data_IF_274907526056
#
_entry.id   IF_274907526056
#
_cell.length_a   1.000
_cell.length_b   1.000
_cell.length_c   1.000
_cell.angle_alpha   90.00
_cell.angle_beta   90.00
_cell.angle_gamma   90.00
#
_symmetry.space_group_name_H-M   'P 1'
#
loop_
_entity.id
_entity.type
_entity.pdbx_description
1 polymer ?
#
# COMPACT_ATOMS: atom_id res chain seq x y z
N UNK A 1 5.53 -4.58 3.33
CA UNK A 1 4.05 -4.68 3.17
C UNK A 1 3.38 -5.71 2.88
N UNK A 2 2.27 -6.29 2.96
CA UNK A 2 1.56 -7.35 2.39
C UNK A 2 1.18 -6.89 1.11
N UNK A 3 1.18 -5.48 0.61
CA UNK A 3 0.96 -5.68 -0.89
C UNK A 3 2.02 -5.72 -1.63
N UNK A 4 3.12 -5.85 -1.06
CA UNK A 4 4.65 -5.48 -2.29
C UNK A 4 5.55 -6.66 -1.37
N UNK A 5 5.25 -7.76 -1.38
CA UNK A 5 5.99 -8.90 -0.55
C UNK A 5 5.98 -10.16 -1.37
N UNK A 6 4.81 -9.58 -2.55
CA UNK A 6 4.95 -11.25 -3.58
C UNK A 6 4.21 -12.14 -3.44
N UNK A 7 3.57 -12.37 -1.88
CA UNK A 7 2.76 -13.70 -1.37
C UNK A 7 1.52 -12.82 -1.28
N UNK A 8 0.87 -13.90 -2.37
CA UNK A 8 -0.52 -13.53 -2.86
C UNK A 8 -1.47 -14.33 -1.37
N UNK A 9 -0.96 -14.81 -0.45
CA UNK A 9 -1.85 -15.15 0.87
C UNK A 9 -1.87 -13.92 1.73
N UNK A 10 -1.22 -12.82 1.88
CA UNK A 10 -0.93 -11.49 2.36
C UNK A 10 -1.95 -10.77 1.54
N UNK A 11 -2.54 -9.66 2.80
CA UNK A 11 -2.98 -8.41 1.88
C UNK A 11 -2.59 -7.12 2.44
N UNK A 12 -2.50 -6.26 2.47
CA UNK A 12 -2.70 -4.91 2.99
C UNK A 12 -4.18 -4.39 2.58
N UNK A 13 -4.52 -4.20 4.22
CA UNK A 13 -5.83 -3.29 4.56
C UNK A 13 -5.82 -2.45 4.94
N UNK A 14 -6.90 -1.38 4.18
CA UNK A 14 -7.02 0.27 5.05
C UNK A 14 -7.43 -0.35 6.59
N UNK A 15 -6.99 0.80 7.66
CA UNK A 15 -7.30 0.88 9.08
C UNK A 15 -8.62 1.09 9.62
N UNK A 16 -9.22 2.32 8.77
CA UNK A 16 -10.12 2.83 8.90
C UNK A 16 -11.35 1.72 8.70
N UNK A 17 -12.54 1.80 9.73
CA UNK A 17 -13.58 0.50 9.44
C UNK A 17 -14.61 1.44 9.52
N UNK A 18 -14.35 2.79 8.64
CA UNK A 18 -16.13 3.39 8.79
C UNK A 18 -16.14 4.23 6.99
N UNK A 19 -15.05 3.84 6.09
CA UNK A 19 -15.45 3.74 4.76
C UNK A 19 -14.28 3.45 3.80
N UNK A 20 -14.50 2.25 3.15
CA UNK A 20 -13.57 2.05 1.78
C UNK A 20 -13.00 3.11 0.87
N UNK A 21 -14.51 3.47 0.33
CA UNK A 21 -14.13 5.15 -0.28
C UNK A 21 -13.35 6.58 0.38
N UNK A 22 -12.49 6.82 -0.33
CA UNK A 22 -11.63 7.87 -0.37
C UNK A 22 -10.22 7.21 0.75
N UNK A 23 -9.97 5.93 1.05
CA UNK A 23 -8.89 5.13 1.56
C UNK A 23 -8.00 5.28 0.40
N UNK A 24 -6.60 5.25 0.78
CA UNK A 24 -5.94 5.46 0.14
C UNK A 24 -4.02 4.37 0.04
N UNK A 25 -3.54 4.14 -0.91
CA UNK A 25 -2.13 3.73 -0.88
C UNK A 25 -1.16 4.71 -1.71
N UNK A 26 -0.01 5.10 -1.19
CA UNK A 26 0.85 5.76 -1.68
C UNK A 26 2.21 4.87 -1.73
N UNK A 27 2.52 4.56 -2.87
CA UNK A 27 4.01 4.38 -3.33
C UNK A 27 5.18 5.06 -3.51
N UNK A 28 5.86 5.86 -3.04
CA UNK A 28 6.87 6.65 -3.15
C UNK A 28 8.16 5.59 -4.27
N UNK A 29 8.63 6.36 -4.99
CA UNK A 29 9.84 5.32 -5.74
C UNK A 29 11.48 6.30 -5.48
N UNK A 30 12.23 5.20 -5.65
CA UNK A 30 13.67 5.40 -4.96
C UNK A 30 14.27 6.79 -6.47
N UNK A 31 13.64 6.19 -7.40
CA UNK A 31 13.88 6.84 -8.51
C UNK A 31 12.64 7.00 -9.33
N UNK A 32 12.35 8.18 -9.94
CA UNK A 32 11.16 8.59 -10.96
C UNK A 32 11.02 7.60 -12.01
N UNK A 33 9.72 7.13 -11.75
CA UNK A 33 9.14 6.01 -13.06
C UNK A 33 8.68 7.07 -14.58
N UNK A 34 8.74 6.51 -15.56
CA UNK A 34 7.98 6.81 -16.59
C UNK A 34 7.60 5.41 -17.60
N UNK A 35 6.69 5.91 -18.33
CA UNK A 35 6.16 4.64 -19.33
C UNK A 35 6.09 3.72 -18.98
N UNK A 36 5.10 3.52 -17.39
CA UNK A 36 4.97 2.34 -16.27
C UNK A 36 3.52 1.96 -16.52
N UNK A 37 3.11 0.68 -16.44
CA UNK A 37 2.11 0.22 -15.86
C UNK A 37 1.80 -0.41 -14.31
N UNK A 38 1.12 -0.20 -13.97
CA UNK A 38 0.26 -0.21 -12.75
C UNK A 38 -0.44 -1.93 -12.42
N UNK A 39 0.01 -2.98 -12.15
CA UNK A 39 -0.74 -3.99 -12.07
C UNK A 39 -1.14 -4.38 -10.78
N UNK A 40 -2.44 -4.13 -10.47
CA UNK A 40 -2.84 -4.52 -9.01
C UNK A 40 -3.90 -5.62 -8.57
N UNK A 41 -3.65 -6.59 -7.53
CA UNK A 41 -4.72 -7.72 -7.10
C UNK A 41 -5.53 -7.18 -6.22
N UNK A 42 -6.88 -6.61 -6.40
CA UNK A 42 -7.78 -6.28 -5.41
C UNK A 42 -8.00 -7.62 -4.23
N UNK A 43 -8.06 -6.90 -2.73
CA UNK A 43 -8.04 -8.22 -1.67
C UNK A 43 -9.73 -8.83 -1.94
N UNK A 44 -9.54 -9.90 -1.44
CA UNK A 44 -10.77 -10.85 -2.01
C UNK A 44 -11.53 -10.81 -0.30
N UNK A 45 -10.99 -11.00 0.58
CA UNK A 45 -11.08 -10.62 2.23
C UNK A 45 -10.85 -9.65 2.80
N UNK A 46 -12.11 -8.63 1.95
CA UNK A 46 -12.34 -7.22 2.72
C UNK A 46 -13.72 -7.20 3.75
N UNK A 47 -13.56 -6.11 4.26
CA UNK A 47 -15.04 -5.78 4.94
C UNK A 47 -16.05 -5.50 4.64
N UNK A 48 -17.44 -5.61 4.29
CA UNK A 48 -18.12 -4.25 3.36
C UNK A 48 -18.31 -4.71 2.30
N UNK A 49 -18.69 -3.95 1.56
CA UNK A 49 -18.78 -3.97 0.05
C UNK A 49 -17.38 -3.43 -0.68
N UNK A 50 -17.15 -4.28 -1.48
CA UNK A 50 -16.48 -4.89 -2.50
C UNK A 50 -15.84 -3.50 -3.51
N UNK A 51 -14.73 -3.05 -3.37
CA UNK A 51 -14.58 -1.66 -4.31
C UNK A 51 -14.36 -2.23 -5.78
N UNK A 52 -15.10 -1.52 -6.10
CA UNK A 52 -14.78 -2.01 -7.46
C UNK A 52 -14.36 -0.87 -8.81
N UNK A 53 -14.03 0.68 -8.23
CA UNK A 53 -13.47 1.32 -8.74
C UNK A 53 -12.21 2.23 -8.15
N UNK A 54 -11.28 2.72 -8.49
CA UNK A 54 -10.15 3.08 -8.16
C UNK A 54 -9.54 4.04 -9.16
N UNK A 55 -8.79 4.91 -7.85
CA UNK A 55 -8.35 6.22 -9.06
C UNK A 55 -7.04 6.16 -8.49
N UNK A 56 -6.02 6.18 -9.69
CA UNK A 56 -4.60 6.35 -9.99
C UNK A 56 -3.80 6.97 -10.14
N UNK A 57 -3.50 8.07 -9.58
CA UNK A 57 -2.62 9.56 -9.39
C UNK A 57 -1.34 9.16 -9.13
N UNK A 58 -1.20 10.53 -10.23
CA UNK A 58 0.44 10.42 -10.18
C UNK A 58 0.78 11.94 -10.32
N UNK A 59 2.00 12.51 -10.32
CA UNK A 59 2.27 13.74 -10.35
C UNK A 59 1.58 14.77 -12.00
N UNK A 60 1.69 13.49 -12.94
CA UNK A 60 1.09 13.80 -14.29
C UNK A 60 -0.37 13.90 -14.42
N UNK A 61 -1.16 13.18 -13.58
CA UNK A 61 -2.15 13.20 -13.58
C UNK A 61 -3.06 11.85 -13.06
N UNK A 62 -4.44 11.78 -13.21
CA UNK A 62 -4.96 10.47 -13.22
C UNK A 62 -5.53 9.47 -13.78
N UNK A 63 -5.71 8.12 -13.57
CA UNK A 63 -6.28 7.40 -14.07
C UNK A 63 -7.24 6.39 -13.65
N UNK A 64 -8.20 6.55 -13.90
CA UNK A 64 -9.29 5.21 -13.00
C UNK A 64 -8.93 3.61 -13.47
N UNK A 65 -9.11 2.69 -12.73
CA UNK A 65 -8.90 1.30 -12.58
C UNK A 65 -10.62 0.75 -12.80
N UNK A 66 -11.42 -0.16 -13.35
CA UNK A 66 -12.49 -0.83 -13.02
C UNK A 66 -11.79 -1.61 -13.11
N UNK A 67 -12.42 -2.41 -11.38
CA UNK A 67 -11.84 -4.20 -11.20
C UNK A 67 -13.15 -4.50 -10.60
N UNK A 68 -13.58 -5.50 -12.11
CA UNK A 68 -15.19 -6.39 -12.32
C UNK A 68 -15.04 -7.61 -11.19
N UNK A 69 -13.35 -8.62 -11.03
CA UNK A 69 -13.34 -9.53 -9.97
C UNK A 69 -12.67 -9.19 -9.39
N UNK A 70 -12.53 -9.09 -7.99
CA UNK A 70 -11.82 -9.61 -6.58
C UNK A 70 -10.85 -10.37 -6.57
N UNK A 71 -9.65 -10.29 -5.94
CA UNK A 71 -8.59 -11.47 -6.45
C UNK A 71 -8.04 -11.52 -8.01
N UNK A 72 -8.18 -11.00 -8.77
CA UNK A 72 -7.50 -10.80 -10.29
C UNK A 72 -6.62 -9.77 -10.44
N UNK A 73 -5.71 -10.13 -11.07
CA UNK A 73 -4.98 -8.92 -11.24
C UNK A 73 -5.35 -8.25 -12.56
N UNK A 74 -5.42 -6.85 -12.08
CA UNK A 74 -6.02 -5.82 -13.02
C UNK A 74 -4.90 -4.52 -13.68
N UNK A 75 -4.41 -4.00 -14.73
CA UNK A 75 -3.60 -3.65 -15.10
C UNK A 75 -3.86 -2.49 -16.08
N UNK A 76 -3.29 -1.41 -15.61
CA UNK A 76 -3.87 0.32 -16.08
C UNK A 76 -2.15 1.04 -15.87
N UNK A 77 -2.01 1.63 -17.15
CA UNK A 77 -1.04 2.55 -18.15
C UNK A 77 -0.86 3.77 -16.88
N UNK A 78 0.05 4.04 -16.38
CA UNK A 78 0.14 5.44 -15.35
C UNK A 78 -0.14 6.56 -16.32
N UNK A 79 -0.18 7.60 -15.50
CA UNK A 79 -0.54 8.79 -16.50
C UNK A 79 1.17 9.28 -17.10
N UNK A 80 0.77 9.19 -18.77
CA UNK A 80 2.08 9.98 -19.07
C UNK A 80 2.98 11.22 -18.41
N UNK A 81 4.09 10.76 -18.26
CA UNK A 81 5.14 11.52 -17.91
C UNK A 81 6.37 10.84 -16.84
N UNK A 82 7.10 11.42 -16.15
CA UNK A 82 8.02 11.29 -14.98
C UNK A 82 7.46 11.18 -13.57
N UNK A 83 7.07 10.29 -12.60
CA UNK A 83 6.67 10.12 -11.87
C UNK A 83 7.39 9.95 -10.01
N UNK A 84 7.45 10.90 -9.27
CA UNK A 84 8.30 10.01 -8.33
C UNK A 84 7.76 9.26 -7.30
N UNK A 85 6.34 9.04 -7.46
CA UNK A 85 5.31 8.58 -7.04
C UNK A 85 4.02 8.06 -7.27
N UNK A 86 3.27 7.07 -6.88
CA UNK A 86 1.65 6.70 -7.26
C UNK A 86 1.08 6.53 -5.99
N UNK A 87 -0.15 7.08 -6.17
CA UNK A 87 -1.14 6.96 -5.07
C UNK A 87 -2.41 6.18 -5.57
N UNK A 88 -3.12 5.17 -4.99
CA UNK A 88 -3.70 4.33 -5.61
C UNK A 88 -5.33 4.91 -3.76
N UNK A 89 -6.31 4.79 -4.89
CA UNK A 89 -7.66 5.60 -4.06
C UNK A 89 -8.92 4.55 -4.37
N UNK A 90 -9.19 4.18 -3.46
CA UNK A 90 -10.82 3.66 -3.16
C UNK A 90 -11.12 5.16 -3.59
N UNK A 91 -12.80 4.68 -4.81
CA UNK A 91 -13.29 5.77 -5.41
C UNK A 91 -14.89 5.32 -5.47
N UNK A 92 -15.16 4.08 -5.54
CA UNK A 92 -16.32 3.68 -5.24
C UNK A 92 -16.40 2.21 -5.33
N UNK A 93 -17.38 1.42 -4.59
CA UNK A 93 -18.26 0.30 -4.58
C UNK A 93 -19.02 -0.38 -5.22
N UNK A 94 -19.27 -1.99 -5.20
CA UNK A 94 -20.04 -2.52 -6.46
C UNK A 94 -21.46 -2.06 -6.39
N UNK A 95 -21.99 -1.61 -4.87
CA UNK A 95 -23.01 -1.21 -4.98
C UNK A 95 -23.49 0.32 -4.31
N UNK A 96 -22.58 0.99 -4.87
CA UNK A 96 -22.24 2.46 -4.51
C UNK A 96 -22.32 3.07 -2.96
N UNK A 97 -22.29 2.34 -2.22
CA UNK A 97 -22.34 2.49 -0.90
C UNK A 97 -20.52 3.15 -0.53
N UNK A 98 -20.69 3.47 0.80
CA UNK A 98 -18.70 3.64 1.14
C UNK A 98 -18.46 2.75 1.36
N UNK A 99 -18.92 1.29 1.56
CA UNK A 99 -18.17 -0.23 1.96
C UNK A 99 -17.67 0.49 3.15
N UNK A 100 -16.00 -0.76 3.87
CA UNK A 100 -15.94 -0.80 5.18
C UNK A 100 -14.23 -0.71 4.51
N UNK A 101 -13.65 -1.16 4.19
CA UNK A 101 -12.23 -1.84 4.22
C UNK A 101 -12.37 -1.67 2.66
N UNK A 102 -10.93 -1.02 2.21
CA UNK A 102 -10.34 -1.04 1.35
C UNK A 102 -9.21 -2.34 0.97
N UNK A 103 -8.47 -3.13 0.23
CA UNK A 103 -7.89 -4.41 0.47
C UNK A 103 -7.06 -4.42 -1.41
N UNK A 104 -5.78 -4.63 -0.98
CA UNK A 104 -5.21 -4.99 -1.95
C UNK A 104 -3.87 -6.28 -1.33
N UNK A 105 -3.93 -7.39 -2.55
CA UNK A 105 -3.59 -8.42 -1.93
C UNK A 105 -1.97 -7.92 -2.61
N UNK A 106 -1.82 -7.81 -4.44
CA UNK A 106 -0.40 -8.01 -4.48
C UNK A 106 -0.51 -6.47 -5.52
N UNK A 107 0.69 -5.67 -5.50
CA UNK A 107 1.09 -4.44 -6.12
C UNK A 107 2.29 -4.70 -7.31
N UNK A 108 2.23 -4.76 -8.12
CA UNK A 108 3.27 -4.67 -9.05
C UNK A 108 3.20 -3.51 -10.20
N UNK A 109 4.78 -3.07 -10.40
CA UNK A 109 5.01 -1.91 -11.33
C UNK A 109 6.15 -2.06 -12.31
N UNK A 110 5.40 -2.20 -14.08
CA UNK A 110 6.31 -2.35 -14.85
C UNK A 110 6.87 -1.19 -15.67
N UNK A 111 8.07 -1.12 -15.89
CA UNK A 111 8.67 0.32 -16.25
C UNK A 111 8.85 -0.49 -18.05
N UNK A 112 8.39 0.73 -19.28
CA UNK A 112 9.34 0.34 -20.24
C UNK A 112 10.18 0.75 -20.63
N UNK A 113 11.11 0.30 -21.40
CA UNK A 113 12.00 1.21 -22.23
C UNK A 113 11.68 1.48 -23.74
N UNK A 114 12.71 2.60 -24.17
CA UNK A 114 12.25 2.91 -25.76
C UNK A 114 12.28 1.80 -26.44
N UNK A 115 12.57 0.58 -26.27
CA UNK A 115 12.33 -0.64 -26.75
C UNK A 115 11.23 -1.06 -27.37
N UNK A 116 10.42 -1.05 -25.89
CA UNK A 116 9.30 -1.80 -25.29
C UNK A 116 9.84 -2.76 -24.53
N UNK A 117 10.99 -2.85 -23.77
CA UNK A 117 11.68 -4.31 -22.98
C UNK A 117 10.98 -3.95 -21.51
N UNK A 118 9.98 -4.65 -21.12
CA UNK A 118 9.77 -4.30 -19.54
C UNK A 118 10.83 -4.82 -18.43
N UNK A 119 11.12 -3.43 -17.45
CA UNK A 119 11.58 -3.85 -16.30
C UNK A 119 10.55 -3.75 -14.97
N UNK A 120 10.73 -4.71 -14.19
CA UNK A 120 9.83 -4.74 -13.24
C UNK A 120 10.68 -3.57 -12.16
N UNK A 121 10.16 -2.93 -11.77
CA UNK A 121 10.58 -1.74 -10.33
C UNK A 121 10.15 -2.52 -9.14
N UNK A 122 11.58 -2.44 -8.75
CA UNK A 122 11.73 -2.83 -7.43
C UNK A 122 10.88 -2.20 -6.58
N UNK A 123 9.99 -2.88 -5.96
CA UNK A 123 9.20 -2.10 -4.58
C UNK A 123 9.83 -2.46 -3.63
N UNK A 124 10.11 -1.89 -2.53
CA UNK A 124 11.02 -1.74 -1.17
C UNK A 124 9.73 -1.27 -0.18
N UNK A 125 9.48 -1.92 1.13
CA UNK A 125 8.96 -1.37 2.49
C UNK A 125 10.12 -1.27 3.28
N UNK A 126 9.98 0.37 3.95
CA UNK A 126 11.31 0.84 4.09
C UNK A 126 10.38 1.21 5.69
N UNK A 127 10.40 0.64 6.64
CA UNK A 127 10.05 1.13 8.32
C UNK A 127 10.95 2.07 9.11
N UNK A 128 10.48 3.51 8.95
CA UNK A 128 11.35 3.67 9.95
C UNK A 128 10.96 3.94 11.18
N UNK A 129 11.78 3.26 12.12
CA UNK A 129 11.73 2.99 13.87
C UNK A 129 11.96 4.44 14.13
N UNK A 130 11.21 5.24 15.02
CA UNK A 130 11.29 6.34 15.56
C UNK A 130 12.78 6.16 16.33
N UNK A 131 13.96 6.86 16.38
CA UNK A 131 14.46 6.35 17.87
C UNK A 131 14.27 6.82 19.36
N UNK A 132 14.94 5.92 20.25
CA UNK A 132 14.82 5.94 21.27
C UNK A 132 14.23 7.61 22.07
N UNK A 133 13.65 7.88 22.94
CA UNK A 133 13.79 8.98 23.75
C UNK A 133 14.90 9.09 24.50
N UNK A 134 15.82 10.61 24.22
CA UNK A 134 17.17 11.11 24.81
C UNK A 134 16.76 10.53 26.06
N UNK A 135 18.14 9.78 26.41
CA UNK A 135 18.92 9.17 27.50
C UNK A 135 18.31 7.80 27.79
N UNK A 136 17.39 7.15 27.34
CA UNK A 136 16.76 6.02 27.51
C UNK A 136 17.89 4.89 26.80
N UNK A 137 18.18 3.75 27.61
CA UNK A 137 19.02 2.58 27.14
C UNK A 137 18.33 1.42 26.70
N UNK A 138 18.09 1.69 25.13
CA UNK A 138 17.33 0.31 24.06
C UNK A 138 18.05 -0.66 24.96
N UNK A 139 17.47 -1.78 25.63
CA UNK A 139 18.24 -2.79 25.42
C UNK A 139 17.67 -4.38 24.51
N UNK A 140 16.77 -3.58 23.64
CA UNK A 140 16.67 -4.64 22.56
C UNK A 140 15.66 -4.06 22.09
N UNK A 141 15.84 -3.71 20.14
CA UNK A 141 14.30 -3.89 19.16
C UNK A 141 13.39 -4.86 18.97
N UNK A 142 12.35 -5.35 19.60
CA UNK A 142 11.48 -6.22 18.87
C UNK A 142 11.18 -5.86 17.47
N UNK A 143 11.50 -5.90 16.93
CA UNK A 143 10.46 -5.30 15.41
C UNK A 143 8.96 -5.73 15.08
N UNK A 144 8.97 -7.26 15.89
CA UNK A 144 8.26 -8.14 15.78
C UNK A 144 8.13 -8.62 13.78
N UNK A 145 6.89 -9.99 14.20
CA UNK A 145 6.95 -10.33 12.70
C UNK A 145 5.16 -9.18 12.19
N UNK A 146 5.75 -9.30 10.97
CA UNK A 146 4.90 -7.77 10.44
C UNK A 146 3.79 -8.36 10.27
N UNK A 147 2.90 -8.56 11.50
CA UNK A 147 1.21 -8.79 11.78
C UNK A 147 0.48 -7.48 11.21
N UNK A 148 -0.84 -7.52 10.55
CA UNK A 148 -0.97 -5.98 10.51
C UNK A 148 -1.69 -5.82 11.43
N UNK A 149 -1.82 -4.46 12.06
CA UNK A 149 -2.30 -3.96 12.95
C UNK A 149 -1.38 -4.19 14.89
N UNK A 150 -0.28 -4.64 14.56
CA UNK A 150 0.34 -4.59 16.09
C UNK A 150 1.56 -3.84 15.90
N UNK A 151 1.49 -2.33 16.71
CA UNK A 151 2.52 -1.79 16.92
C UNK A 151 3.34 -2.35 17.77
N UNK A 152 4.93 -2.34 17.57
CA UNK A 152 6.06 -2.60 18.07
C UNK A 152 6.08 -1.95 19.36
N UNK A 153 6.49 -3.19 20.33
CA UNK A 153 6.26 -2.93 22.00
C UNK A 153 7.64 -3.05 22.65
N UNK A 154 7.89 -1.57 23.50
CA UNK A 154 9.08 -2.16 24.07
C UNK A 154 9.17 -2.34 25.66
N UNK A 155 9.50 -3.18 26.16
CA UNK A 155 9.49 -3.63 27.66
C UNK A 155 10.79 -2.39 28.25
N UNK A 156 10.23 -1.36 28.95
CA UNK A 156 10.94 -0.55 29.77
C UNK A 156 11.27 -0.87 31.17
N UNK A 157 11.79 0.06 32.43
CA UNK A 157 11.48 -0.46 33.72
C UNK A 157 10.11 0.50 34.31
N UNK A 158 9.63 0.96 33.91
CA UNK A 158 8.22 1.71 34.11
C UNK A 158 7.21 1.23 32.83
N UNK A 159 7.04 0.08 32.46
CA UNK A 159 6.18 -0.89 32.06
C UNK A 159 6.28 -1.03 30.26
N UNK A 160 5.09 -1.96 29.22
CA UNK A 160 5.46 -1.86 28.32
C UNK A 160 4.74 -0.50 27.44
N UNK A 161 5.69 0.31 26.49
CA UNK A 161 5.73 1.11 25.79
C UNK A 161 5.57 0.93 24.23
N UNK A 162 4.00 0.66 23.78
CA UNK A 162 4.06 0.08 22.41
C UNK A 162 3.80 1.47 21.33
N UNK A 163 4.91 1.45 20.42
CA UNK A 163 4.36 2.49 18.95
C UNK A 163 3.02 2.35 18.71
N UNK A 164 2.42 3.48 17.85
CA UNK A 164 1.05 3.17 16.93
C UNK A 164 2.02 2.21 16.06
N UNK A 165 0.83 1.45 15.70
CA UNK A 165 1.12 0.60 14.94
C UNK A 165 2.03 0.98 13.46
N UNK A 166 2.70 0.36 13.45
CA UNK A 166 3.56 1.08 11.89
C UNK A 166 2.58 1.37 10.63
N UNK A 167 2.43 2.68 10.62
CA UNK A 167 1.77 3.13 9.65
C UNK A 167 3.37 3.36 8.30
N UNK A 168 2.41 2.20 6.95
CA UNK A 168 3.82 2.45 6.28
C UNK A 168 3.96 4.30 6.06
N UNK A 169 5.09 4.48 6.58
CA UNK A 169 5.19 6.22 5.83
C UNK A 169 5.11 6.28 4.80
N UNK A 170 4.77 7.35 3.95
CA UNK A 170 4.33 7.26 2.75
C UNK A 170 5.31 8.14 2.27
#
# INVERSE_FOLDING_TARGET
PAAVDGDSATSWVSNALQAAVGQWLRVDFDHPVTNATLTLTPAVSTLGAQVNRIEIATVNGTATLQVDQPGRPVAVALPYGETPWVRITAIGTENGSSGVQFGITDLAITQYDANGYAHPVNLRHTAVVPGPPLGSPVAMWDLGSDTPGRGGCVAARDGVHCASPLSLAP
#
